data_IF_021613236326
#
_entry.id   IF_021613236326
#
_cell.length_a   1.000
_cell.length_b   1.000
_cell.length_c   1.000
_cell.angle_alpha   90.00
_cell.angle_beta   90.00
_cell.angle_gamma   90.00
#
_symmetry.space_group_name_H-M   'P 1'
#
loop_
_entity.id
_entity.type
_entity.pdbx_description
1 polymer ?
#
# COMPACT_ATOMS: atom_id res chain seq x y z
N UNK A 1 -31.06 57.42 45.82
CA UNK A 1 -29.74 57.25 45.01
C UNK A 1 -29.16 55.63 45.25
N UNK A 2 -29.55 55.36 43.93
CA UNK A 2 -29.33 53.86 43.69
C UNK A 2 -28.50 53.84 42.38
N UNK A 3 -26.96 52.95 42.90
CA UNK A 3 -25.92 53.12 41.84
C UNK A 3 -26.02 51.58 41.75
N UNK A 4 -26.13 51.75 40.51
CA UNK A 4 -26.11 50.53 38.99
C UNK A 4 -24.51 50.10 39.33
N UNK A 5 -23.86 48.73 39.79
CA UNK A 5 -23.05 48.89 38.99
C UNK A 5 -23.06 47.56 38.43
N UNK A 6 -22.61 47.69 37.21
CA UNK A 6 -22.18 47.10 35.84
C UNK A 6 -20.67 46.42 36.12
N UNK A 7 -21.04 45.00 36.04
CA UNK A 7 -20.24 44.06 36.17
C UNK A 7 -19.99 43.50 34.45
N UNK A 8 -18.92 43.85 33.53
CA UNK A 8 -18.19 43.37 32.47
C UNK A 8 -17.84 41.86 32.73
N UNK A 9 -18.45 41.22 32.11
CA UNK A 9 -17.53 39.97 31.92
C UNK A 9 -16.88 40.16 30.45
N UNK A 10 -15.52 39.68 30.63
CA UNK A 10 -14.94 39.87 29.55
C UNK A 10 -14.81 38.31 29.25
N UNK A 11 -15.34 37.64 28.51
CA UNK A 11 -15.19 36.15 27.45
C UNK A 11 -14.32 36.16 26.94
N UNK A 12 -12.94 35.44 27.68
CA UNK A 12 -11.70 35.11 26.83
C UNK A 12 -11.87 33.61 26.18
N UNK A 13 -12.15 34.06 24.93
CA UNK A 13 -12.82 33.14 23.58
C UNK A 13 -11.42 32.17 23.62
N UNK A 14 -10.31 31.20 23.98
CA UNK A 14 -9.63 30.56 23.98
C UNK A 14 -9.27 29.79 22.58
N UNK A 15 -8.93 30.63 21.91
CA UNK A 15 -8.72 29.40 20.29
C UNK A 15 -7.61 28.62 20.82
N UNK A 16 -8.27 27.13 21.01
CA UNK A 16 -7.26 26.05 20.36
C UNK A 16 -7.35 25.58 19.21
N UNK A 17 -5.71 26.18 19.06
CA UNK A 17 -5.20 25.95 17.87
C UNK A 17 -4.52 24.66 17.52
N UNK A 18 -5.62 23.23 16.88
CA UNK A 18 -4.88 22.25 16.83
C UNK A 18 -4.25 22.36 15.41
N UNK A 19 -3.16 22.11 16.14
CA UNK A 19 -1.96 21.32 15.51
C UNK A 19 -2.39 20.67 14.69
N UNK A 20 -2.27 20.83 13.65
CA UNK A 20 -2.48 19.23 12.60
C UNK A 20 -1.61 18.60 12.60
N UNK A 21 -1.70 17.44 13.42
CA UNK A 21 -0.47 16.60 13.80
C UNK A 21 -0.52 16.03 12.16
N UNK A 22 1.19 15.85 11.87
CA UNK A 22 1.58 15.32 10.77
C UNK A 22 1.02 14.13 10.62
N UNK A 23 0.66 13.46 9.20
CA UNK A 23 -0.03 12.14 9.56
C UNK A 23 1.33 11.14 9.80
N UNK A 24 1.57 10.02 10.61
CA UNK A 24 2.63 9.51 10.95
C UNK A 24 2.61 8.72 9.40
N UNK A 25 3.53 8.67 8.60
CA UNK A 25 3.88 7.13 7.71
C UNK A 25 4.08 6.26 7.97
N UNK A 26 3.45 5.28 6.99
CA UNK A 26 3.17 3.63 7.82
C UNK A 26 4.32 3.39 7.40
N UNK A 27 4.92 2.40 8.57
CA UNK A 27 5.81 1.96 8.65
C UNK A 27 5.60 0.46 8.01
N UNK A 28 7.22 0.08 7.59
CA UNK A 28 6.69 -1.22 7.29
C UNK A 28 7.86 -2.05 7.36
N UNK A 29 7.29 -3.13 7.77
CA UNK A 29 8.70 -4.09 8.91
C UNK A 29 9.83 -4.62 7.65
N UNK A 30 11.25 -4.32 8.30
CA UNK A 30 12.32 -5.31 7.17
C UNK A 30 12.56 -3.94 5.55
N UNK A 31 11.54 -2.45 5.69
CA UNK A 31 11.81 -1.82 4.43
C UNK A 31 11.74 -0.46 5.08
N UNK A 32 13.33 0.16 5.13
CA UNK A 32 13.97 1.39 5.12
C UNK A 32 13.33 2.82 4.70
N UNK A 33 13.17 3.67 5.46
CA UNK A 33 12.17 4.69 5.49
C UNK A 33 13.36 5.34 4.64
N UNK A 34 13.18 6.28 3.30
CA UNK A 34 13.95 7.13 2.52
C UNK A 34 12.99 8.37 2.92
N UNK A 35 13.83 9.44 3.18
CA UNK A 35 12.91 10.71 3.36
C UNK A 35 12.47 11.29 2.18
N UNK A 36 11.43 12.09 2.29
CA UNK A 36 10.50 12.51 1.51
C UNK A 36 10.85 13.74 1.53
N UNK A 37 11.80 14.77 0.80
CA UNK A 37 12.28 16.15 0.90
C UNK A 37 10.64 16.96 -0.16
N UNK A 38 10.63 18.22 0.11
CA UNK A 38 9.75 19.08 -0.28
C UNK A 38 10.28 19.04 -1.95
N UNK A 39 11.34 19.20 -2.22
CA UNK A 39 11.40 19.26 -3.50
C UNK A 39 11.78 17.58 -4.38
N UNK A 40 11.11 16.78 -3.65
CA UNK A 40 10.85 15.70 -4.52
C UNK A 40 9.57 15.38 -4.48
N UNK A 41 9.32 15.53 -5.40
CA UNK A 41 7.64 15.84 -6.21
C UNK A 41 7.62 15.89 -8.37
N UNK A 42 6.51 15.44 -8.54
CA UNK A 42 6.31 14.89 -9.72
C UNK A 42 5.77 15.72 -10.55
N UNK A 43 5.72 17.66 -10.07
CA UNK A 43 5.30 18.68 -10.33
C UNK A 43 3.84 18.56 -10.19
N UNK A 44 3.18 18.19 -9.41
CA UNK A 44 1.62 17.93 -9.61
C UNK A 44 1.17 17.38 -10.18
N UNK A 45 1.87 16.04 -10.95
CA UNK A 45 1.11 15.51 -12.19
C UNK A 45 0.41 14.34 -11.01
N UNK A 46 0.25 14.11 -10.22
CA UNK A 46 -0.18 12.98 -9.49
C UNK A 46 -1.62 13.18 -9.17
N UNK A 47 -1.01 14.75 -8.61
CA UNK A 47 -2.41 15.33 -8.46
C UNK A 47 -3.79 15.52 -8.82
N UNK A 48 -3.34 15.40 -10.46
CA UNK A 48 -4.08 15.64 -11.58
C UNK A 48 -4.94 14.19 -12.25
N UNK A 49 -4.28 13.17 -11.20
CA UNK A 49 -3.87 11.69 -11.99
C UNK A 49 -4.87 10.80 -10.95
N UNK A 50 -5.62 11.19 -10.03
CA UNK A 50 -6.15 10.21 -8.45
C UNK A 50 -7.20 9.52 -9.38
N UNK A 51 -7.47 7.87 -8.85
CA UNK A 51 -6.83 7.54 -8.11
C UNK A 51 -5.54 6.98 -8.50
N UNK A 52 -4.24 7.29 -8.24
CA UNK A 52 -2.94 6.79 -9.01
C UNK A 52 -3.34 5.12 -8.90
N UNK A 53 -2.66 4.55 -9.95
CA UNK A 53 -3.28 2.94 -10.00
C UNK A 53 -2.04 2.25 -10.39
N UNK A 54 -1.62 1.32 -9.72
CA UNK A 54 -0.61 0.42 -10.04
C UNK A 54 -0.73 -0.85 -9.73
N UNK A 55 -0.33 -1.52 -10.75
CA UNK A 55 -0.47 -3.43 -10.60
C UNK A 55 1.18 -3.72 -11.18
N UNK A 56 1.66 -4.53 -9.46
CA UNK A 56 2.67 -5.35 -9.60
C UNK A 56 2.54 -6.11 -10.23
N UNK A 57 3.46 -6.93 -11.00
CA UNK A 57 3.47 -8.19 -11.66
C UNK A 57 4.52 -9.15 -11.28
N UNK A 58 4.35 -10.13 -10.35
CA UNK A 58 5.41 -10.65 -9.85
C UNK A 58 5.81 -12.16 -9.93
N UNK A 59 6.89 -12.93 -10.57
CA UNK A 59 6.84 -13.89 -11.01
C UNK A 59 7.32 -14.90 -10.13
N UNK A 60 8.57 -14.53 -9.53
CA UNK A 60 9.68 -15.02 -8.90
C UNK A 60 9.57 -14.77 -7.31
N UNK A 61 10.10 -15.35 -6.11
CA UNK A 61 9.64 -14.65 -5.13
C UNK A 61 10.89 -14.47 -4.03
N UNK A 62 11.94 -14.54 -5.00
CA UNK A 62 13.29 -13.77 -4.27
C UNK A 62 13.29 -11.97 -4.62
N UNK A 63 14.55 -11.99 -5.35
CA UNK A 63 14.92 -10.32 -5.65
C UNK A 63 13.48 -9.70 -6.71
N UNK A 64 12.77 -10.62 -7.02
CA UNK A 64 11.39 -9.48 -7.59
C UNK A 64 10.52 -9.49 -6.92
N UNK A 65 10.47 -10.33 -5.75
CA UNK A 65 8.90 -10.12 -4.94
C UNK A 65 9.64 -9.09 -3.77
N UNK A 66 11.02 -9.06 -3.43
CA UNK A 66 11.78 -8.21 -2.31
C UNK A 66 11.73 -6.81 -3.11
N UNK A 67 11.90 -6.26 -4.47
CA UNK A 67 12.25 -5.10 -5.25
C UNK A 67 10.93 -4.39 -5.12
N UNK A 68 9.83 -5.43 -5.29
CA UNK A 68 8.00 -4.93 -5.85
C UNK A 68 7.75 -4.84 -4.59
N UNK A 69 8.03 -5.34 -2.82
CA UNK A 69 7.55 -4.88 -1.72
C UNK A 69 8.29 -3.41 -1.58
N UNK A 70 9.27 -3.52 -1.77
CA UNK A 70 10.40 -1.98 -1.03
C UNK A 70 9.65 -0.78 -2.20
N UNK A 71 9.74 -1.13 -3.19
CA UNK A 71 9.07 -0.15 -4.10
C UNK A 71 7.57 0.26 -4.02
N UNK A 72 6.69 -0.91 -3.92
CA UNK A 72 5.11 -0.46 -2.86
C UNK A 72 5.15 0.30 -1.86
N UNK A 73 6.23 0.07 -1.14
CA UNK A 73 6.24 0.39 0.37
C UNK A 73 6.65 2.12 0.41
N UNK A 74 7.50 2.36 -0.66
CA UNK A 74 7.93 3.78 -1.03
C UNK A 74 7.19 4.33 -1.35
N UNK A 75 6.19 3.78 -2.18
CA UNK A 75 5.13 4.69 -3.36
C UNK A 75 4.08 5.29 -2.56
N UNK A 76 3.58 4.04 -1.36
CA UNK A 76 2.61 4.03 -0.56
C UNK A 76 2.97 5.28 0.52
N UNK A 77 3.76 5.46 1.29
CA UNK A 77 4.44 6.39 1.75
C UNK A 77 4.61 7.77 1.20
N UNK A 78 5.28 7.81 -0.10
CA UNK A 78 5.01 9.10 -1.01
C UNK A 78 3.44 9.35 -0.84
N UNK A 79 2.55 9.06 -1.84
CA UNK A 79 1.66 8.76 -2.13
C UNK A 79 0.37 9.41 -0.47
N UNK A 80 0.77 9.13 0.43
CA UNK A 80 -0.15 9.31 1.65
C UNK A 80 0.72 10.92 2.45
N UNK A 81 2.16 10.73 1.39
CA UNK A 81 2.31 12.14 2.58
C UNK A 81 2.26 13.36 1.82
N UNK A 82 1.44 13.09 0.28
CA UNK A 82 1.05 14.25 -0.57
C UNK A 82 -0.92 14.13 -0.48
N UNK A 83 -1.30 13.27 0.32
CA UNK A 83 -2.74 13.66 0.19
C UNK A 83 -3.29 12.52 -0.87
N UNK A 84 -2.57 11.87 -1.81
CA UNK A 84 -3.10 11.19 -2.77
C UNK A 84 -3.78 10.09 -2.35
N UNK A 85 -4.89 9.82 -3.18
CA UNK A 85 -6.02 8.67 -3.30
C UNK A 85 -4.80 7.84 -4.16
N UNK A 86 -4.73 6.48 -3.66
CA UNK A 86 -4.18 5.17 -4.94
C UNK A 86 -5.32 3.92 -4.58
N UNK A 87 -4.73 3.37 -5.65
CA UNK A 87 -5.18 1.69 -5.51
C UNK A 87 -4.42 0.88 -6.58
N UNK A 88 -3.46 0.19 -5.52
CA UNK A 88 -2.00 -0.48 -5.70
C UNK A 88 -2.65 -2.17 -5.38
N UNK A 89 -2.35 -2.96 -6.25
CA UNK A 89 -2.83 -4.68 -6.44
C UNK A 89 -1.01 -4.71 -7.04
N UNK A 90 -1.02 -6.56 -6.43
CA UNK A 90 -0.62 -7.14 -6.70
C UNK A 90 -0.60 -8.72 -7.33
N UNK A 91 -0.17 -8.92 -8.37
CA UNK A 91 -0.66 -10.32 -8.72
C UNK A 91 0.89 -11.23 -8.70
N UNK A 92 0.35 -12.15 -7.84
CA UNK A 92 1.54 -13.32 -7.77
C UNK A 92 1.41 -14.73 -8.71
N UNK A 93 2.28 -14.70 -9.50
CA UNK A 93 1.98 -15.92 -10.71
C UNK A 93 3.45 -16.59 -10.96
N UNK A 94 3.87 -17.61 -11.55
CA UNK A 94 5.18 -18.41 -11.71
C UNK A 94 5.00 -19.40 -9.89
N UNK A 95 6.55 -18.85 -9.87
CA UNK A 95 6.89 -19.57 -8.56
C UNK A 95 6.69 -18.25 -7.13
N UNK A 96 6.27 -17.01 -7.63
CA UNK A 96 5.83 -16.47 -6.66
C UNK A 96 5.16 -16.43 -5.84
N UNK A 97 3.77 -17.41 -6.38
CA UNK A 97 3.14 -18.11 -5.35
C UNK A 97 3.55 -18.72 -4.47
N UNK A 98 4.72 -19.39 -4.48
CA UNK A 98 5.39 -20.03 -3.01
C UNK A 98 5.54 -19.16 -1.45
N UNK A 99 5.49 -17.82 -2.11
CA UNK A 99 5.72 -16.85 -1.38
C UNK A 99 4.36 -16.25 -0.17
N UNK A 100 2.81 -16.73 -0.95
CA UNK A 100 1.96 -16.58 -0.72
C UNK A 100 1.56 -18.17 0.06
N UNK A 101 2.35 -19.04 -0.09
CA UNK A 101 1.86 -20.13 0.88
C UNK A 101 2.32 -19.92 2.32
N UNK A 102 1.47 -20.17 3.30
CA UNK A 102 1.59 -19.33 4.65
C UNK A 102 2.46 -21.14 5.15
N UNK A 103 2.58 -22.59 4.63
CA UNK A 103 3.48 -23.53 5.12
C UNK A 103 4.81 -23.66 4.52
N UNK A 104 5.18 -22.29 3.44
CA UNK A 104 6.62 -22.15 3.01
C UNK A 104 7.74 -21.40 3.77
N UNK A 105 8.10 -21.69 4.75
CA UNK A 105 8.96 -21.69 6.13
C UNK A 105 10.09 -20.35 5.11
N UNK A 106 10.85 -20.69 4.12
CA UNK A 106 11.44 -20.27 3.55
C UNK A 106 11.23 -18.41 3.37
N UNK A 107 9.68 -18.50 2.84
CA UNK A 107 9.17 -17.32 2.81
C UNK A 107 8.63 -16.53 3.41
N UNK A 108 8.59 -17.03 4.87
CA UNK A 108 7.57 -16.53 5.86
C UNK A 108 7.89 -14.88 6.22
N UNK A 109 8.68 -14.98 6.36
CA UNK A 109 9.42 -13.31 6.19
C UNK A 109 8.75 -12.47 5.56
N UNK A 110 8.08 -12.46 4.08
CA UNK A 110 7.30 -11.85 3.85
C UNK A 110 6.34 -11.36 4.29
N UNK A 111 5.31 -12.26 5.14
CA UNK A 111 4.17 -12.23 5.67
C UNK A 111 3.74 -10.51 6.53
N UNK A 112 4.67 -10.39 7.35
CA UNK A 112 5.05 -9.02 8.09
C UNK A 112 4.51 -8.15 6.96
N UNK A 113 5.50 -7.94 5.78
CA UNK A 113 5.77 -7.28 4.96
C UNK A 113 3.84 -6.84 3.86
N UNK A 114 3.92 -8.37 4.01
CA UNK A 114 2.37 -8.81 2.91
C UNK A 114 0.99 -7.67 3.88
N UNK A 115 1.22 -8.06 5.25
CA UNK A 115 0.00 -7.62 6.55
C UNK A 115 0.04 -6.13 6.33
N UNK A 116 1.46 -5.32 6.72
CA UNK A 116 1.84 -4.33 6.24
C UNK A 116 1.20 -3.48 5.54
N UNK A 117 1.48 -3.55 4.18
CA UNK A 117 1.44 -3.26 3.20
C UNK A 117 -0.55 -3.31 2.37
N UNK A 118 -0.91 -4.61 2.88
CA UNK A 118 -2.80 -5.15 2.99
C UNK A 118 -3.40 -3.73 3.74
N UNK A 119 -2.81 -3.59 4.99
CA UNK A 119 -3.09 -2.59 6.24
C UNK A 119 -3.09 -1.54 5.52
N UNK A 120 -2.86 -0.94 4.78
CA UNK A 120 -2.44 0.50 3.79
C UNK A 120 -3.19 0.46 2.07
N UNK A 121 -4.04 -1.16 2.01
CA UNK A 121 -5.01 -0.68 1.19
C UNK A 121 -4.61 -1.56 0.17
N UNK A 122 -3.26 -1.90 -0.18
CA UNK A 122 -2.79 -2.59 -1.05
C UNK A 122 -3.63 -4.18 -1.18
N UNK A 123 -3.51 -4.63 -2.45
CA UNK A 123 -4.42 -5.81 -2.62
C UNK A 123 -3.90 -6.91 -3.10
N UNK A 124 -3.64 -7.85 -2.71
CA UNK A 124 -2.64 -9.01 -3.40
C UNK A 124 -3.88 -10.26 -3.59
N UNK A 125 -3.44 -10.51 -4.81
CA UNK A 125 -3.91 -11.81 -5.79
C UNK A 125 -2.57 -12.52 -6.51
N UNK A 126 -3.54 -13.83 -6.79
CA UNK A 126 -2.48 -15.13 -6.74
C UNK A 126 -3.13 -15.65 -7.97
N UNK A 127 -2.19 -16.36 -8.71
CA UNK A 127 -2.57 -16.87 -9.67
C UNK A 127 -2.93 -18.23 -9.56
N UNK A 128 -4.31 -18.93 -10.01
CA UNK A 128 -4.67 -20.39 -9.67
C UNK A 128 -3.78 -21.09 -10.68
N UNK A 129 -3.58 -20.75 -11.87
CA UNK A 129 -3.25 -21.96 -12.77
C UNK A 129 -1.42 -21.84 -12.29
N UNK A 130 -1.14 -20.91 -11.29
CA UNK A 130 0.20 -21.45 -10.70
C UNK A 130 0.36 -22.05 -9.76
N UNK A 131 -0.59 -21.78 -8.88
CA UNK A 131 -0.84 -22.73 -7.40
C UNK A 131 -1.04 -24.03 -7.90
N UNK A 132 -1.72 -24.66 -9.07
CA UNK A 132 -1.88 -25.76 -9.67
C UNK A 132 -0.83 -26.67 -10.43
N UNK A 133 -0.46 -25.79 -10.88
CA UNK A 133 1.20 -26.20 -11.38
C UNK A 133 2.45 -26.40 -10.29
N UNK A 134 1.97 -25.90 -9.36
CA UNK A 134 3.05 -26.31 -8.07
C UNK A 134 2.26 -26.77 -6.93
N UNK A 135 1.44 -27.95 -7.12
CA UNK A 135 0.39 -28.39 -6.33
C UNK A 135 0.06 -27.94 -4.63
N UNK A 136 0.39 -26.31 -5.46
CA UNK A 136 -0.17 -25.97 -3.59
C UNK A 136 -1.74 -25.54 -3.58
N UNK A 137 -2.67 -26.07 -2.32
CA UNK A 137 -3.93 -25.84 -2.57
C UNK A 137 -4.34 -24.39 -2.35
N UNK A 138 -5.35 -23.78 -2.97
CA UNK A 138 -6.08 -22.66 -2.54
C UNK A 138 -5.68 -22.80 -0.56
N UNK A 139 -6.24 -23.51 -0.24
CA UNK A 139 -6.60 -23.36 1.46
C UNK A 139 -5.14 -23.15 2.46
N UNK A 140 -4.08 -23.25 1.19
CA UNK A 140 -2.57 -23.44 2.19
C UNK A 140 -2.27 -21.48 2.10
N UNK A 141 -3.21 -20.67 1.41
CA UNK A 141 -2.16 -19.38 1.48
C UNK A 141 -2.79 -19.00 2.42
N UNK A 142 -1.84 -17.80 3.12
CA UNK A 142 -2.82 -16.95 3.92
C UNK A 142 -4.22 -16.11 3.95
N UNK A 143 -4.87 -16.10 4.38
CA UNK A 143 -6.57 -15.87 4.49
C UNK A 143 -6.56 -14.70 3.96
N UNK A 144 -5.86 -13.51 3.91
CA UNK A 144 -5.59 -12.36 2.99
C UNK A 144 -6.14 -12.22 1.52
N UNK A 145 -5.18 -13.81 0.92
CA UNK A 145 -4.79 -13.83 -0.27
C UNK A 145 -5.95 -14.15 -0.86
N UNK A 146 -6.19 -13.83 -2.42
CA UNK A 146 -7.50 -13.92 -3.35
C UNK A 146 -6.86 -14.33 -4.31
N UNK A 147 -7.35 -15.44 -4.49
CA UNK A 147 -7.33 -16.74 -5.81
C UNK A 147 -7.67 -15.45 -7.29
N UNK A 148 -7.16 -15.50 -8.29
CA UNK A 148 -7.69 -14.97 -9.54
C UNK A 148 -7.13 -16.49 -10.61
N UNK A 149 -7.86 -16.57 -11.56
CA UNK A 149 -7.83 -17.55 -12.16
C UNK A 149 -6.78 -17.35 -12.89
N UNK A 150 -6.24 -16.73 -13.31
CA UNK A 150 -4.88 -16.57 -14.09
C UNK A 150 -4.16 -15.17 -13.71
N UNK A 151 -3.09 -14.97 -13.14
CA UNK A 151 -2.49 -13.82 -12.81
C UNK A 151 -2.11 -12.99 -14.82
N UNK A 152 -1.60 -13.77 -15.56
CA UNK A 152 -1.60 -12.67 -16.70
C UNK A 152 -2.53 -12.28 -17.42
N UNK A 153 -3.88 -12.82 -17.14
CA UNK A 153 -5.02 -12.34 -17.28
C UNK A 153 -6.14 -11.13 -16.31
N UNK A 154 -5.44 -11.29 -14.93
CA UNK A 154 -5.72 -9.95 -14.45
C UNK A 154 -4.76 -8.75 -14.06
N UNK A 155 -3.59 -9.02 -14.47
CA UNK A 155 -2.59 -8.28 -15.36
C UNK A 155 -3.03 -7.23 -16.29
N UNK A 156 -3.73 -7.95 -17.14
CA UNK A 156 -4.42 -7.61 -19.18
C UNK A 156 -5.51 -6.28 -18.12
N UNK A 157 -6.39 -7.28 -18.07
CA UNK A 157 -7.73 -6.43 -17.12
C UNK A 157 -7.32 -5.21 -16.39
N UNK A 158 -5.85 -5.23 -15.52
CA UNK A 158 -5.64 -3.89 -14.60
C UNK A 158 -5.30 -3.24 -15.73
N UNK A 159 -4.69 -3.30 -16.48
CA UNK A 159 -3.76 -2.89 -17.41
C UNK A 159 -5.40 -2.06 -18.09
N UNK A 160 -6.01 -3.01 -18.53
CA UNK A 160 -7.12 -2.15 -19.55
C UNK A 160 -7.99 -1.26 -18.69
N UNK A 161 -7.91 -1.43 -17.08
CA UNK A 161 -8.57 -0.56 -16.31
C UNK A 161 -7.83 0.91 -15.82
N UNK A 162 -6.94 1.51 -16.65
CA UNK A 162 -5.81 2.21 -16.63
C UNK A 162 -4.68 1.88 -15.84
N UNK A 163 -4.69 0.84 -15.31
CA UNK A 163 -3.45 0.45 -13.96
C UNK A 163 -1.88 0.15 -14.31
N UNK A 164 -1.31 1.41 -14.09
CA UNK A 164 0.59 1.23 -14.16
C UNK A 164 1.24 0.00 -14.36
N UNK A 165 1.59 -0.76 -15.15
CA UNK A 165 1.93 -2.08 -14.91
C UNK A 165 3.86 -1.82 -14.50
N UNK A 166 4.08 -2.41 -13.72
CA UNK A 166 5.36 -2.87 -12.78
C UNK A 166 5.70 -3.86 -12.89
N UNK A 167 7.01 -4.28 -13.31
CA UNK A 167 7.74 -5.09 -12.87
C UNK A 167 9.23 -4.67 -12.60
N UNK A 168 9.47 -5.59 -11.93
CA UNK A 168 11.01 -5.25 -11.12
C UNK A 168 11.97 -6.26 -11.58
N UNK A 169 12.90 -6.69 -11.26
CA UNK A 169 13.78 -7.89 -12.12
C UNK A 169 15.07 -8.39 -11.30
#
# INVERSE_FOLDING_TARGET
MKSFLSFLILSVALAAAGAARAAELPDFPGIESVPITPDMNFGGFFKKHQPVRIVFGVADPGNQLKESLINAAATVRYLKSKGYRYKIQFVLYGTAVLAADAWKQEYSGYDAQFQALRAQGVDFRVCHASLYSLHIQAGDLYSYMKVVPAGILQLAKKQMQGYAYISNR
#
